data_IF_161562020677
#
_entry.id   IF_161562020677
#
_cell.length_a   1.000
_cell.length_b   1.000
_cell.length_c   1.000
_cell.angle_alpha   90.00
_cell.angle_beta   90.00
_cell.angle_gamma   90.00
#
_symmetry.space_group_name_H-M   'P 1'
#
loop_
_entity.id
_entity.type
_entity.pdbx_description
1 polymer ?
#
# COMPACT_ATOMS: atom_id res chain seq x y z
N UNK A 1 -24.39 -39.78 -17.76
CA UNK A 1 -23.91 -39.25 -16.43
C UNK A 1 -22.58 -38.22 -16.76
N UNK A 2 -22.86 -37.09 -17.45
CA UNK A 2 -21.27 -36.40 -17.02
C UNK A 2 -21.75 -35.29 -16.26
N UNK A 3 -21.04 -35.65 -15.61
CA UNK A 3 -20.60 -35.03 -14.13
C UNK A 3 -19.81 -33.87 -14.93
N UNK A 4 -20.51 -32.47 -14.95
CA UNK A 4 -19.60 -31.40 -15.02
C UNK A 4 -19.12 -31.19 -13.86
N UNK A 5 -17.28 -31.84 -14.39
CA UNK A 5 -16.65 -31.14 -12.93
C UNK A 5 -16.24 -29.90 -13.08
N UNK A 6 -17.26 -29.06 -12.52
CA UNK A 6 -17.47 -27.66 -12.26
C UNK A 6 -16.01 -27.45 -11.39
N UNK A 7 -14.98 -26.41 -11.99
CA UNK A 7 -13.28 -26.09 -11.66
C UNK A 7 -13.74 -25.72 -10.33
N UNK A 8 -13.61 -26.08 -8.79
CA UNK A 8 -13.72 -25.71 -8.16
C UNK A 8 -12.53 -24.65 -7.95
N UNK A 9 -12.78 -23.61 -8.26
CA UNK A 9 -11.44 -22.60 -8.49
C UNK A 9 -11.40 -22.18 -6.89
N UNK A 10 -10.13 -22.59 -6.50
CA UNK A 10 -9.89 -22.64 -5.15
C UNK A 10 -10.29 -21.22 -4.60
N UNK A 11 -10.87 -20.38 -3.81
CA UNK A 11 -11.20 -19.83 -3.24
C UNK A 11 -9.83 -18.70 -3.06
N UNK A 12 -9.76 -17.51 -3.96
CA UNK A 12 -8.69 -17.31 -4.22
C UNK A 12 -7.63 -16.58 -2.80
N UNK A 13 -6.66 -16.80 -2.59
CA UNK A 13 -5.61 -17.00 -1.74
C UNK A 13 -5.56 -15.40 -0.94
N UNK A 14 -6.72 -14.58 -1.67
CA UNK A 14 -6.74 -12.99 -1.27
C UNK A 14 -8.21 -13.07 -0.18
N UNK A 15 -8.94 -13.98 -0.35
CA UNK A 15 -10.27 -14.23 0.55
C UNK A 15 -10.15 -15.18 1.88
N UNK A 16 -9.44 -15.94 2.43
CA UNK A 16 -9.13 -15.87 3.38
C UNK A 16 -8.76 -15.34 4.80
N UNK A 17 -10.15 -15.10 5.62
CA UNK A 17 -10.20 -14.03 6.59
C UNK A 17 -9.19 -14.80 7.76
N UNK A 18 -7.72 -13.97 7.51
CA UNK A 18 -6.43 -14.44 8.56
C UNK A 18 -7.28 -14.34 10.44
N UNK A 19 -6.94 -14.73 11.50
CA UNK A 19 -7.14 -14.46 12.45
C UNK A 19 -7.02 -12.72 12.79
N UNK A 20 -7.24 -12.08 13.59
CA UNK A 20 -7.36 -10.21 13.89
C UNK A 20 -5.87 -10.29 14.03
N UNK A 21 -5.13 -11.24 15.28
CA UNK A 21 -3.77 -10.54 15.41
C UNK A 21 -2.64 -10.75 14.14
N UNK A 22 -3.01 -12.02 13.22
CA UNK A 22 -2.12 -12.36 11.57
C UNK A 22 -2.55 -10.84 10.60
N UNK A 23 -4.26 -10.19 11.03
CA UNK A 23 -4.66 -9.43 10.07
C UNK A 23 -3.46 -7.90 10.61
N UNK A 24 -3.12 -7.61 11.51
CA UNK A 24 -2.57 -6.78 11.93
C UNK A 24 -1.12 -7.29 11.71
N UNK A 25 -0.71 -7.89 12.26
CA UNK A 25 0.74 -8.10 11.87
C UNK A 25 1.66 -8.26 10.09
N UNK A 26 0.32 -8.90 9.37
CA UNK A 26 0.54 -8.62 8.09
C UNK A 26 0.25 -7.45 7.72
N UNK A 27 -0.86 -6.76 7.98
CA UNK A 27 -1.06 -5.13 7.25
C UNK A 27 0.30 -4.26 7.97
N UNK A 28 0.62 -4.35 9.18
CA UNK A 28 2.11 -3.94 10.02
C UNK A 28 3.49 -4.22 8.85
N UNK A 29 3.52 -5.48 8.53
CA UNK A 29 4.46 -5.39 7.36
C UNK A 29 4.34 -5.41 6.11
N UNK A 30 3.46 -4.95 5.36
CA UNK A 30 2.87 -4.34 4.59
C UNK A 30 3.54 -2.66 4.78
N UNK A 31 3.23 -2.45 6.06
CA UNK A 31 3.77 -0.49 6.12
C UNK A 31 4.92 -0.52 6.08
N UNK A 32 5.67 -1.39 6.73
CA UNK A 32 7.04 -1.34 7.08
C UNK A 32 7.59 -1.70 5.72
N UNK A 33 7.31 -2.27 5.18
CA UNK A 33 7.79 -2.84 3.35
C UNK A 33 8.19 -1.58 2.65
N UNK A 34 6.60 -1.00 3.18
CA UNK A 34 5.95 0.36 1.88
C UNK A 34 7.19 1.36 2.05
N UNK A 35 7.19 1.57 3.84
CA UNK A 35 8.08 2.63 4.54
C UNK A 35 9.43 3.05 4.10
N UNK A 36 10.69 1.13 3.84
CA UNK A 36 11.28 1.54 3.37
C UNK A 36 11.45 1.96 1.83
N UNK A 37 10.39 1.91 0.79
CA UNK A 37 10.76 2.00 -0.37
C UNK A 37 10.40 3.64 -0.80
N UNK A 38 9.29 4.32 0.39
CA UNK A 38 8.77 5.61 0.27
C UNK A 38 9.75 6.51 0.79
N UNK A 39 10.67 6.41 1.50
CA UNK A 39 11.07 7.36 2.31
C UNK A 39 12.92 7.25 1.27
N UNK A 40 12.93 6.38 0.33
CA UNK A 40 14.18 6.46 -0.71
C UNK A 40 13.99 7.38 -1.82
N UNK A 41 12.41 8.01 -2.33
CA UNK A 41 12.34 8.81 -3.11
C UNK A 41 12.90 10.04 -2.51
N UNK A 42 11.92 10.70 -1.40
CA UNK A 42 12.13 12.14 -0.95
C UNK A 42 14.15 12.15 -0.57
N UNK A 43 14.90 11.56 0.01
CA UNK A 43 15.59 11.28 -0.10
C UNK A 43 16.81 11.78 -0.74
N UNK A 44 16.94 10.94 -2.21
CA UNK A 44 17.56 11.04 -3.45
C UNK A 44 17.09 12.33 -4.07
N UNK A 45 15.85 12.56 -4.03
CA UNK A 45 15.18 14.04 -4.63
C UNK A 45 15.42 15.16 -4.05
N UNK A 46 15.72 15.23 -2.59
CA UNK A 46 15.83 15.81 -1.77
C UNK A 46 17.51 16.25 -1.75
N UNK A 47 18.22 15.21 -1.52
CA UNK A 47 19.40 15.35 -1.81
C UNK A 47 20.21 16.25 -2.86
N UNK A 48 19.42 15.71 -4.29
CA UNK A 48 19.49 16.07 -5.41
C UNK A 48 19.09 17.30 -5.44
N UNK A 49 18.10 18.31 -5.27
CA UNK A 49 17.88 19.89 -5.33
C UNK A 49 18.40 20.49 -4.01
N UNK A 50 19.26 19.92 -3.11
CA UNK A 50 20.45 20.45 -2.00
C UNK A 50 19.43 21.17 -0.63
N UNK A 51 18.19 20.11 -0.78
CA UNK A 51 17.88 21.27 0.57
C UNK A 51 18.46 20.43 1.83
N UNK A 52 18.19 21.37 2.63
CA UNK A 52 18.22 20.92 4.27
C UNK A 52 17.97 19.74 4.63
N UNK A 53 17.99 19.18 6.10
CA UNK A 53 17.77 17.69 6.53
C UNK A 53 16.54 18.13 7.08
N UNK A 54 16.21 18.87 7.59
CA UNK A 54 14.88 19.26 7.91
C UNK A 54 13.75 19.78 6.80
N UNK A 55 14.30 19.88 5.49
CA UNK A 55 13.65 19.89 4.73
C UNK A 55 13.11 18.93 4.16
N UNK A 56 14.15 18.09 3.89
CA UNK A 56 14.25 16.54 3.49
C UNK A 56 12.97 15.69 4.42
N UNK A 57 13.20 15.82 5.72
CA UNK A 57 12.24 15.41 6.76
C UNK A 57 10.80 15.51 6.81
N UNK A 58 10.54 16.67 6.06
CA UNK A 58 9.74 17.43 5.94
C UNK A 58 8.75 16.81 4.96
N UNK A 59 9.65 16.40 3.54
CA UNK A 59 9.31 15.92 2.51
C UNK A 59 8.70 14.42 2.66
N UNK A 60 9.74 13.62 3.46
CA UNK A 60 9.36 12.18 3.77
C UNK A 60 7.85 12.34 4.74
N UNK A 61 7.81 12.67 5.77
CA UNK A 61 6.45 12.96 6.40
C UNK A 61 4.84 13.56 5.47
N UNK A 62 5.56 14.65 4.41
CA UNK A 62 4.37 14.64 3.43
C UNK A 62 4.22 13.44 2.74
N UNK A 63 5.29 12.69 1.84
CA UNK A 63 5.28 11.87 1.28
C UNK A 63 4.58 10.89 2.12
N UNK A 64 4.97 10.02 3.22
CA UNK A 64 3.86 9.27 4.20
C UNK A 64 2.74 9.44 4.17
N UNK A 65 2.27 10.76 4.61
CA UNK A 65 0.60 11.63 4.95
C UNK A 65 0.05 10.66 3.31
N UNK A 66 0.41 12.27 2.10
CA UNK A 66 -0.14 12.01 1.01
C UNK A 66 -0.47 10.43 0.74
N UNK A 67 0.83 9.56 0.50
CA UNK A 67 0.66 7.67 0.52
C UNK A 67 -0.06 7.13 1.55
N UNK A 68 -0.67 7.28 2.39
CA UNK A 68 -1.33 6.59 3.73
C UNK A 68 -2.82 7.32 2.86
N UNK A 69 -3.14 8.18 2.88
CA UNK A 69 -4.49 9.11 2.31
C UNK A 69 -4.67 8.58 0.58
N UNK A 70 -3.94 8.75 0.13
CA UNK A 70 -3.98 7.60 -1.38
C UNK A 70 -4.29 6.57 -1.18
N UNK A 71 -4.14 5.56 -0.35
CA UNK A 71 -3.96 4.14 0.09
C UNK A 71 -5.26 3.95 0.60
N UNK A 72 -5.70 4.61 1.44
CA UNK A 72 -7.19 4.82 1.87
C UNK A 72 -8.24 4.80 0.78
N UNK A 73 -7.75 6.54 0.21
CA UNK A 73 -8.96 6.67 -0.93
C UNK A 73 -9.51 5.54 -2.11
N UNK A 74 -8.08 4.88 -2.53
CA UNK A 74 -7.77 3.92 -3.38
C UNK A 74 -8.39 2.47 -3.02
N UNK A 75 -7.86 2.15 -1.91
CA UNK A 75 -8.73 0.82 -0.86
C UNK A 75 -10.20 1.05 -0.71
N UNK A 76 -10.65 1.98 -0.26
CA UNK A 76 -12.10 2.12 0.27
C UNK A 76 -12.85 2.77 -0.77
N UNK A 77 -12.45 3.31 -1.61
CA UNK A 77 -13.46 4.17 -3.07
C UNK A 77 -14.21 5.43 -2.07
N UNK A 78 -14.50 6.43 -3.06
CA UNK A 78 -14.92 7.54 -2.60
C UNK A 78 -15.74 7.93 -4.15
N UNK A 79 -16.69 7.44 -4.37
CA UNK A 79 -17.74 7.58 -5.27
C UNK A 79 -17.12 6.74 -6.79
N UNK A 80 -16.74 7.33 -7.84
CA UNK A 80 -16.01 6.56 -8.72
C UNK A 80 -14.27 6.38 -8.86
N UNK A 81 -14.13 7.17 -7.73
CA UNK A 81 -12.65 6.91 -7.14
C UNK A 81 -12.28 5.92 -6.46
N UNK A 82 -11.44 5.04 -6.86
CA UNK A 82 -10.70 3.68 -6.31
C UNK A 82 -10.92 2.76 -6.90
N UNK A 83 -10.44 1.74 -6.84
CA UNK A 83 -10.20 0.68 -7.53
C UNK A 83 -11.12 -0.38 -6.20
N UNK A 84 -10.93 -0.09 -5.14
CA UNK A 84 -12.01 -0.86 -4.09
C UNK A 84 -11.08 -2.45 -3.62
N UNK A 85 -9.86 -2.61 -4.32
CA UNK A 85 -9.30 -4.03 -4.00
C UNK A 85 -8.28 -3.36 -3.01
N UNK A 86 -7.78 -4.04 -2.21
CA UNK A 86 -6.35 -4.03 -1.24
C UNK A 86 -5.19 -3.51 -2.17
N UNK A 87 -5.09 -2.61 -2.09
CA UNK A 87 -3.60 -1.85 -3.17
C UNK A 87 -2.91 -0.83 -1.94
N UNK A 88 -1.52 -0.97 -2.36
CA UNK A 88 -0.89 0.22 -1.54
C UNK A 88 -0.60 0.82 -2.38
N UNK A 89 -0.43 2.71 -2.28
CA UNK A 89 0.24 3.50 -2.57
C UNK A 89 1.16 4.31 -2.19
N UNK A 90 2.32 4.44 -2.95
CA UNK A 90 3.25 5.17 -2.71
C UNK A 90 4.43 6.60 -3.77
N UNK A 91 4.95 6.47 -3.04
CA UNK A 91 6.26 7.46 -4.15
C UNK A 91 6.92 6.66 -5.21
N UNK A 92 6.48 6.81 -6.40
CA UNK A 92 6.97 6.01 -7.56
C UNK A 92 8.57 6.66 -8.36
N UNK A 93 9.78 5.85 -8.69
CA UNK A 93 10.81 6.25 -9.23
C UNK A 93 10.55 6.17 -10.65
#
# INVERSE_FOLDING_TARGET
MTELVEPQIPAAPAMVRLPLLQLILVGLQHVLLMYGGAVAVPLIIGQAAGLSREEIAFLINADLLVAGVATMVQSFGIGPLGIRMPVMMGASF
#
